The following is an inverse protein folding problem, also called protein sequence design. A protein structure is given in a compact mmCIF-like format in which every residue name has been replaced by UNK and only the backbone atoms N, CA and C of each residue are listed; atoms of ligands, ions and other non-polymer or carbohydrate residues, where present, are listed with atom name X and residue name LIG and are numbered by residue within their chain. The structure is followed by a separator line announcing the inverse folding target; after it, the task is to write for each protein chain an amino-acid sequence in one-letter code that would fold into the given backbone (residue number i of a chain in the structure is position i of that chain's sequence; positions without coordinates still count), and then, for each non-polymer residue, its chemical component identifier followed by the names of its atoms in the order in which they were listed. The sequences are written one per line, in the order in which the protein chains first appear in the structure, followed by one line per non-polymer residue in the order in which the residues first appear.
data_IF_997781638757
#
_entry.id   IF_997781638757
#
_cell.length_a   1.000
_cell.length_b   1.000
_cell.length_c   1.000
_cell.angle_alpha   90.00
_cell.angle_beta   90.00
_cell.angle_gamma   90.00
#
_symmetry.space_group_name_H-M   'P 1'
#
loop_
_entity.id
_entity.type
_entity.pdbx_description
1 polymer ?
#
# COMPACT_ATOMS: atom_id res chain seq x y z
N UNK A 1 12.68 -6.99 -16.97
CA UNK A 1 12.88 -5.97 -17.00
C UNK A 1 12.91 -5.79 -15.55
N UNK A 2 13.66 -5.14 -14.74
CA UNK A 2 13.45 -4.40 -13.34
C UNK A 2 12.19 -3.87 -12.73
N UNK A 3 12.35 -4.48 -11.51
CA UNK A 3 11.15 -4.26 -10.97
C UNK A 3 11.00 -3.40 -9.80
N UNK A 4 10.09 -2.12 -9.29
CA UNK A 4 10.22 -1.94 -8.53
C UNK A 4 9.09 -2.37 -7.58
N UNK A 5 9.68 -2.81 -6.22
CA UNK A 5 8.68 -2.72 -4.98
C UNK A 5 8.05 -1.39 -4.15
N UNK A 6 6.87 -0.88 -3.98
CA UNK A 6 6.51 -0.26 -3.11
C UNK A 6 5.70 -0.74 -1.82
N UNK A 7 5.90 -0.59 -0.77
CA UNK A 7 5.13 -0.95 0.50
C UNK A 7 5.04 0.53 0.80
N UNK A 8 3.44 0.81 1.40
CA UNK A 8 2.62 1.09 1.51
C UNK A 8 1.46 0.74 2.86
N UNK A 9 1.31 1.31 3.61
CA UNK A 9 0.46 1.04 5.21
C UNK A 9 -0.32 2.31 5.33
N UNK A 10 -1.55 1.80 5.16
CA UNK A 10 -2.93 2.80 5.41
C UNK A 10 -3.98 2.44 6.43
N UNK A 11 -4.67 3.32 6.33
CA UNK A 11 -6.22 2.75 7.37
C UNK A 11 -6.85 2.31 6.48
N UNK A 12 -7.37 1.11 7.09
CA UNK A 12 -8.66 -0.26 6.01
C UNK A 12 -9.92 0.60 5.33
N UNK A 13 -9.90 1.48 5.56
CA UNK A 13 -11.16 2.61 4.58
C UNK A 13 -10.65 3.24 3.16
N UNK A 14 -9.22 3.26 3.55
CA UNK A 14 -8.30 3.62 2.16
C UNK A 14 -8.18 2.60 0.82
N UNK A 15 -8.13 1.21 1.72
CA UNK A 15 -6.80 0.45 0.81
C UNK A 15 -8.02 0.07 -0.75
N UNK A 16 -9.14 0.20 -0.78
CA UNK A 16 -9.87 -0.32 -1.68
C UNK A 16 -9.78 1.30 -3.19
N UNK A 17 -9.28 2.22 -2.68
CA UNK A 17 -9.18 3.36 -3.70
C UNK A 17 -7.81 3.66 -3.93
N UNK A 18 -6.92 2.59 -2.96
CA UNK A 18 -5.23 3.11 -3.09
C UNK A 18 -4.92 1.98 -4.39
N UNK A 19 -5.79 0.58 -4.01
CA UNK A 19 -5.61 -0.55 -5.37
C UNK A 19 -6.16 -0.14 -6.70
N UNK A 20 -7.35 0.79 -6.59
CA UNK A 20 -8.19 1.11 -8.05
C UNK A 20 -7.13 2.43 -8.62
N UNK A 21 -6.67 3.10 -7.56
CA UNK A 21 -5.31 3.65 -7.95
C UNK A 21 -3.85 3.71 -8.54
N UNK A 22 -3.65 2.18 -8.30
CA UNK A 22 -2.34 1.97 -8.33
C UNK A 22 -2.48 0.86 -9.74
N UNK A 23 -4.16 0.44 -9.68
CA UNK A 23 -4.41 -0.32 -10.96
C UNK A 23 -4.12 0.64 -12.83
N UNK A 24 -5.21 1.84 -12.10
CA UNK A 24 -5.18 2.38 -13.11
C UNK A 24 -3.77 3.09 -13.37
N UNK A 25 -3.08 4.05 -12.98
CA UNK A 25 -1.66 4.04 -13.38
C UNK A 25 -0.86 3.38 -13.54
N UNK A 26 -0.80 1.85 -13.39
CA UNK A 26 0.41 0.67 -13.88
C UNK A 26 0.11 -0.11 -14.41
N UNK A 27 -0.99 -0.50 -14.65
CA UNK A 27 -1.93 -0.96 -16.21
C UNK A 27 -1.55 -0.89 -17.52
N UNK A 28 -0.91 -1.46 -18.43
CA UNK A 28 -0.32 -1.41 -19.73
C UNK A 28 -1.09 -2.38 -20.78
N UNK A 29 -1.83 -3.39 -20.47
CA UNK A 29 -2.20 -4.89 -21.07
C UNK A 29 -1.15 -5.77 -21.06
N UNK A 30 0.37 -5.39 -20.79
CA UNK A 30 1.33 -6.02 -21.12
C UNK A 30 1.74 -7.31 -20.03
N UNK A 31 2.66 -8.11 -20.72
CA UNK A 31 3.04 -9.11 -19.36
C UNK A 31 4.24 -8.46 -19.19
N UNK A 32 3.93 -8.85 -17.08
CA UNK A 32 4.76 -8.05 -16.79
C UNK A 32 4.41 -6.74 -15.55
N UNK A 33 3.12 -6.00 -15.74
CA UNK A 33 2.63 -4.74 -15.02
C UNK A 33 2.63 -4.75 -13.52
N UNK A 34 2.24 -6.34 -13.07
CA UNK A 34 2.98 -6.69 -11.82
C UNK A 34 1.85 -7.39 -10.90
N UNK A 35 1.63 -7.06 -9.42
CA UNK A 35 1.10 -7.78 -8.85
C UNK A 35 1.35 -6.72 -7.61
N UNK A 36 -0.49 -6.55 -7.04
CA UNK A 36 -0.52 -6.20 -5.64
C UNK A 36 -0.88 -6.79 -4.48
N UNK A 37 -0.27 -6.94 -3.49
CA UNK A 37 -0.67 -8.00 -1.95
C UNK A 37 -1.06 -6.99 -0.97
N UNK A 38 -1.94 -7.37 -0.47
CA UNK A 38 -2.46 -6.87 0.33
C UNK A 38 -2.40 -7.97 1.66
N UNK A 39 -1.94 -7.63 3.49
CA UNK A 39 -2.19 -7.86 4.09
C UNK A 39 -2.26 -6.69 5.71
N UNK A 40 -2.82 -7.77 6.31
CA UNK A 40 -3.43 -6.92 7.41
C UNK A 40 -1.91 -6.51 7.84
N UNK A 41 -2.24 -4.81 8.74
CA UNK A 41 -1.24 -4.93 9.87
C UNK A 41 -1.38 -4.63 10.56
N UNK A 42 -1.36 -5.61 11.94
CA UNK A 42 -2.60 -5.66 13.32
C UNK A 42 -1.75 -4.19 14.09
N UNK A 43 -0.95 -3.67 14.56
CA UNK A 43 -0.62 -2.18 14.54
C UNK A 43 0.65 -1.58 13.49
N UNK A 44 0.18 -0.14 14.11
CA UNK A 44 1.41 0.70 14.01
C UNK A 44 2.22 1.78 14.88
N UNK A 45 3.05 1.70 14.70
CA UNK A 45 4.19 2.80 16.38
C UNK A 45 4.74 4.14 15.35
N UNK A 46 4.18 5.04 15.82
CA UNK A 46 5.47 6.43 15.31
C UNK A 46 6.44 6.54 16.53
N UNK A 47 7.51 6.29 16.27
CA UNK A 47 8.79 6.02 17.22
C UNK A 47 9.02 7.72 17.61
N UNK A 48 8.51 8.75 16.48
CA UNK A 48 9.35 10.02 17.13
C UNK A 48 8.03 10.44 18.65
N UNK A 49 6.62 10.17 18.33
CA UNK A 49 5.43 10.62 19.25
C UNK A 49 4.85 9.55 20.18
N UNK A 50 5.50 7.86 19.84
CA UNK A 50 4.92 7.30 20.49
C UNK A 50 3.19 6.69 19.95
N UNK A 51 2.76 7.57 19.15
CA UNK A 51 1.23 7.44 18.57
C UNK A 51 1.16 5.82 18.04
N UNK A 52 -0.02 5.27 18.40
CA UNK A 52 -0.36 3.99 17.52
C UNK A 52 -2.01 4.14 16.89
N UNK A 53 -1.88 2.59 16.34
CA UNK A 53 -2.56 2.92 15.15
C UNK A 53 -2.84 3.46 13.80
N UNK A 54 -3.96 4.13 13.64
CA UNK A 54 -4.23 5.29 12.67
C UNK A 54 -3.78 6.44 13.11
N UNK A 55 -3.80 6.79 14.10
CA UNK A 55 -2.79 7.94 14.58
C UNK A 55 -0.90 8.07 14.25
N UNK A 56 -0.75 6.88 14.41
CA UNK A 56 0.85 7.18 13.95
C UNK A 56 0.77 6.72 12.25
N UNK A 57 0.23 6.85 11.13
CA UNK A 57 -0.08 6.82 10.25
C UNK A 57 0.65 8.12 9.25
#
# INVERSE_FOLDING_TARGET
LPKVKIEVVLDDDQVDAAIEAIVDAAKTDKIGDGKIFVSPVEQAIRIRTGESGSDAL
#
